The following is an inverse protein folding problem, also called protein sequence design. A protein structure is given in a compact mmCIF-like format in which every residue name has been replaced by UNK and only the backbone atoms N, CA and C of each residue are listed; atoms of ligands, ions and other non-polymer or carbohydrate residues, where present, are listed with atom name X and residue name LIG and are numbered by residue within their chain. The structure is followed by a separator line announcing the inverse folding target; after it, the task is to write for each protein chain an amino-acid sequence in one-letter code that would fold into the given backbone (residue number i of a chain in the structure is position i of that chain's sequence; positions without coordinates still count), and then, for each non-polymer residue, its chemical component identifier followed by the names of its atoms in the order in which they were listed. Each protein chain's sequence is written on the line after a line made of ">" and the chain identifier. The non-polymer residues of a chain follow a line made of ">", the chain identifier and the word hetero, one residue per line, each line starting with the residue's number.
data_IF_404838089631
#
_entry.id   IF_404838089631
#
_cell.length_a   1.000
_cell.length_b   1.000
_cell.length_c   1.000
_cell.angle_alpha   90.00
_cell.angle_beta   90.00
_cell.angle_gamma   90.00
#
_symmetry.space_group_name_H-M   'P 1'
#
loop_
_entity.id
_entity.type
_entity.pdbx_description
1 polymer ?
#
# COMPACT_ATOMS: atom_id res chain seq x y z
N UNK A 1 18.54 -7.93 23.32
CA UNK A 1 17.20 -8.31 23.74
C UNK A 1 16.25 -7.85 22.05
N UNK A 2 16.62 -7.16 20.98
CA UNK A 2 16.03 -6.85 20.33
C UNK A 2 16.09 -8.64 18.77
N UNK A 3 16.84 -8.78 19.17
CA UNK A 3 17.49 -9.95 18.02
C UNK A 3 17.00 -11.75 18.92
N UNK A 4 16.84 -11.78 20.07
CA UNK A 4 16.21 -12.99 20.97
C UNK A 4 14.91 -12.90 20.62
N UNK A 5 14.14 -12.20 20.51
CA UNK A 5 12.46 -12.14 20.48
C UNK A 5 12.30 -12.52 18.84
N UNK A 6 13.23 -12.70 17.87
CA UNK A 6 13.13 -12.90 16.31
C UNK A 6 12.89 -14.04 16.84
N UNK A 7 13.33 -14.77 17.37
CA UNK A 7 13.04 -16.60 17.43
C UNK A 7 11.72 -16.80 17.77
N UNK A 8 11.19 -16.13 18.90
CA UNK A 8 9.98 -16.83 19.48
C UNK A 8 8.56 -16.53 18.82
N UNK A 9 8.85 -16.13 17.28
CA UNK A 9 7.65 -15.62 16.71
C UNK A 9 7.37 -16.66 15.93
N UNK A 10 5.98 -17.82 16.02
CA UNK A 10 5.02 -18.24 15.27
C UNK A 10 5.71 -18.10 13.61
N UNK A 11 6.37 -19.55 13.05
CA UNK A 11 6.51 -19.49 11.83
C UNK A 11 5.61 -18.90 10.54
N UNK A 12 4.59 -19.21 11.10
CA UNK A 12 3.24 -18.44 9.81
C UNK A 12 3.07 -17.37 10.13
N UNK A 13 2.99 -16.67 11.16
CA UNK A 13 3.20 -15.30 11.49
C UNK A 13 4.62 -14.22 10.46
N UNK A 14 5.72 -14.73 11.06
CA UNK A 14 6.71 -14.50 10.37
C UNK A 14 6.64 -14.38 8.55
N UNK A 15 6.22 -15.54 8.55
CA UNK A 15 5.94 -15.69 6.59
C UNK A 15 5.09 -14.78 6.43
N UNK A 16 4.03 -14.55 6.98
CA UNK A 16 2.90 -13.51 6.82
C UNK A 16 3.71 -12.03 6.40
N UNK A 17 4.78 -11.96 7.29
CA UNK A 17 5.04 -10.32 7.38
C UNK A 17 6.41 -10.15 6.37
N UNK A 18 7.00 -11.11 6.43
CA UNK A 18 7.76 -11.02 5.34
C UNK A 18 7.24 -11.23 3.76
N UNK A 19 5.94 -12.23 3.52
CA UNK A 19 5.12 -11.82 2.58
C UNK A 19 4.91 -10.21 2.65
N UNK A 20 4.22 -9.05 3.03
CA UNK A 20 3.55 -7.97 3.31
C UNK A 20 4.97 -7.17 2.79
N UNK A 21 6.18 -7.58 3.29
CA UNK A 21 7.02 -6.98 2.91
C UNK A 21 7.94 -7.13 1.76
N UNK A 22 7.40 -8.22 1.23
CA UNK A 22 8.23 -8.32 0.02
C UNK A 22 6.88 -7.74 -1.32
N UNK A 23 5.63 -8.56 -0.60
CA UNK A 23 4.50 -7.93 -1.65
C UNK A 23 4.84 -5.83 -1.53
N UNK A 24 4.57 -5.31 -0.94
CA UNK A 24 5.15 -3.95 -0.71
C UNK A 24 5.69 -3.15 -1.31
N UNK A 25 6.93 -3.60 -1.24
CA UNK A 25 8.23 -3.21 -1.77
C UNK A 25 8.22 -3.35 -3.43
N UNK A 26 7.63 -4.92 -3.61
CA UNK A 26 7.49 -5.44 -5.12
C UNK A 26 6.70 -4.65 -5.71
N UNK A 27 5.59 -4.00 -5.31
CA UNK A 27 4.42 -3.19 -5.72
C UNK A 27 4.92 -1.35 -5.86
N UNK A 28 5.86 -1.14 -4.56
CA UNK A 28 6.36 0.36 -4.92
C UNK A 28 7.72 0.34 -6.17
N UNK A 29 8.39 -1.09 -6.40
CA UNK A 29 9.22 -1.08 -6.95
C UNK A 29 8.78 -1.24 -8.59
N UNK A 30 7.32 -1.88 -8.38
CA UNK A 30 6.91 -1.78 -10.26
C UNK A 30 6.52 -0.48 -10.41
N UNK A 31 5.63 0.35 -9.57
CA UNK A 31 5.29 1.83 -10.02
C UNK A 31 6.56 2.33 -10.10
N UNK A 32 7.50 2.39 -9.62
CA UNK A 32 8.77 3.46 -9.66
C UNK A 32 8.91 3.15 -11.54
N UNK A 33 9.27 1.54 -11.77
CA UNK A 33 9.67 1.25 -13.16
C UNK A 33 8.75 1.97 -14.00
N UNK A 34 7.53 1.98 -13.80
CA UNK A 34 6.50 2.51 -14.74
C UNK A 34 6.63 4.02 -14.99
N UNK A 35 7.22 5.05 -13.94
CA UNK A 35 7.22 6.00 -13.55
C UNK A 35 8.29 6.83 -14.71
N UNK A 36 9.69 5.77 -14.17
CA UNK A 36 10.62 6.46 -14.91
C UNK A 36 11.26 5.57 -16.11
N UNK A 37 10.96 4.47 -16.58
CA UNK A 37 11.24 3.46 -17.61
C UNK A 37 10.06 3.96 -18.70
N UNK A 38 8.97 3.92 -18.09
CA UNK A 38 7.95 4.33 -19.41
C UNK A 38 7.29 5.37 -19.09
N UNK A 39 7.42 6.40 -18.45
CA UNK A 39 7.50 7.78 -18.63
C UNK A 39 5.88 8.57 -18.13
N UNK A 40 5.42 7.47 -17.17
CA UNK A 40 3.92 7.32 -16.79
C UNK A 40 3.94 8.13 -15.78
N UNK A 41 3.54 9.42 -15.59
CA UNK A 41 3.53 11.04 -14.74
C UNK A 41 2.52 9.94 -13.66
N UNK A 42 2.70 10.08 -11.94
CA UNK A 42 2.16 9.97 -11.14
C UNK A 42 0.58 11.37 -10.93
N UNK A 43 -0.17 10.86 -10.40
CA UNK A 43 -1.64 11.34 -10.24
C UNK A 43 -1.82 11.57 -8.78
N UNK A 44 -2.29 12.75 -8.21
CA UNK A 44 -2.46 12.71 -6.64
C UNK A 44 -2.63 11.51 -6.17
N UNK A 45 -4.15 11.14 -6.37
CA UNK A 45 -4.43 9.62 -5.90
C UNK A 45 -3.71 8.90 -6.01
N UNK A 46 -3.15 8.84 -7.29
CA UNK A 46 -2.07 7.95 -7.84
C UNK A 46 -0.58 7.83 -5.98
N UNK A 47 -0.58 8.98 -6.35
CA UNK A 47 0.71 9.14 -4.80
C UNK A 47 0.12 8.47 -3.88
N UNK A 48 -1.21 9.03 -3.53
CA UNK A 48 -2.14 8.76 -2.21
C UNK A 48 -1.96 7.07 -2.11
N UNK A 49 -1.70 6.12 -3.04
CA UNK A 49 -2.15 5.22 -3.12
C UNK A 49 -1.03 4.36 -2.90
N UNK A 50 0.47 5.05 -3.64
CA UNK A 50 1.89 4.58 -2.99
C UNK A 50 1.70 4.97 -1.99
N UNK A 51 1.62 5.92 -1.40
CA UNK A 51 2.15 6.37 0.27
C UNK A 51 1.22 4.64 1.05
N UNK A 52 0.02 4.30 0.70
CA UNK A 52 -0.60 2.90 1.27
C UNK A 52 0.42 1.77 1.29
N UNK A 53 0.54 1.82 0.01
CA UNK A 53 1.50 0.81 -0.08
C UNK A 53 2.71 0.17 0.68
N UNK A 54 3.42 1.73 0.44
CA UNK A 54 4.91 2.11 1.57
C UNK A 54 4.72 1.67 2.45
N UNK A 55 3.05 2.14 3.59
CA UNK A 55 2.56 1.56 5.10
C UNK A 55 2.36 0.34 4.83
N UNK A 56 2.16 -0.43 4.15
CA UNK A 56 1.78 -1.96 3.93
C UNK A 56 3.46 -2.65 4.10
N UNK A 57 4.89 -2.07 3.07
CA UNK A 57 5.97 -2.32 3.31
C UNK A 57 6.54 -2.53 4.76
N UNK A 58 5.90 -1.28 5.60
CA UNK A 58 6.61 -0.89 6.36
C UNK A 58 6.29 -1.07 7.92
N UNK A 59 4.52 -1.36 7.64
CA UNK A 59 4.27 -2.35 8.82
C UNK A 59 4.92 -3.72 8.73
N UNK A 60 5.11 -4.62 7.89
CA UNK A 60 5.98 -5.60 7.69
C UNK A 60 7.08 -5.91 8.06
N UNK A 61 8.03 -4.87 7.74
CA UNK A 61 9.21 -4.66 8.51
C UNK A 61 9.30 -4.29 10.15
N UNK A 62 8.16 -3.33 10.06
CA UNK A 62 8.06 -2.98 11.82
C UNK A 62 7.80 -4.15 12.48
N UNK A 63 6.66 -5.27 12.07
CA UNK A 63 6.45 -6.81 13.09
C UNK A 63 6.98 -7.66 12.44
N UNK A 64 8.67 -7.40 11.81
CA UNK A 64 9.54 -8.49 11.73
C UNK A 64 10.03 -8.31 13.12
N UNK A 65 10.46 -6.64 13.28
CA UNK A 65 11.47 -6.92 14.35
C UNK A 65 11.01 -6.63 15.70
N UNK A 66 9.61 -6.08 16.24
CA UNK A 66 8.95 -6.06 17.22
C UNK A 66 8.81 -7.94 17.50
N UNK A 67 8.62 -7.99 19.11
CA UNK A 67 8.11 -9.07 20.03
C UNK A 67 7.42 -9.86 19.57
N UNK A 68 6.70 -11.12 19.23
CA UNK A 68 5.70 -11.95 18.89
C UNK A 68 4.84 -11.86 20.60
N UNK A 69 4.00 -10.88 20.79
CA UNK A 69 3.00 -10.81 21.68
C UNK A 69 1.61 -10.72 21.05
N UNK A 70 0.60 -11.60 21.24
CA UNK A 70 -0.79 -11.36 21.06
C UNK A 70 -0.97 -9.91 20.68
N UNK A 71 -0.90 -8.88 21.72
CA UNK A 71 -1.21 -7.51 21.43
C UNK A 71 -0.61 -7.09 20.29
N UNK A 72 0.65 -6.88 20.05
CA UNK A 72 1.44 -6.48 19.18
C UNK A 72 1.06 -6.74 17.87
N UNK A 73 0.78 -8.09 17.54
CA UNK A 73 0.68 -8.76 16.57
C UNK A 73 -0.88 -8.52 15.94
N UNK A 74 -1.68 -8.50 17.20
CA UNK A 74 -3.26 -7.65 16.88
C UNK A 74 -3.09 -6.28 16.05
N UNK A 75 -2.22 -6.07 16.71
CA UNK A 75 -1.91 -4.28 16.72
C UNK A 75 -0.92 -4.04 14.97
N UNK A 76 -0.22 -4.95 14.55
CA UNK A 76 0.01 -5.01 13.28
C UNK A 76 -1.02 -5.76 12.25
N UNK A 77 -2.11 -6.39 12.45
CA UNK A 77 -3.17 -6.83 11.76
C UNK A 77 -3.73 -5.96 11.80
N UNK A 78 -4.27 -5.00 12.51
CA UNK A 78 -5.04 -3.55 12.72
C UNK A 78 -4.82 -2.94 11.72
N UNK A 79 -3.68 -2.88 11.83
CA UNK A 79 -3.20 -1.35 11.03
C UNK A 79 -3.03 -2.03 10.13
N UNK A 80 -2.63 -3.11 9.17
CA UNK A 80 -2.49 -3.58 8.16
C UNK A 80 -3.73 -3.50 7.42
N UNK A 81 -4.93 -4.33 8.23
CA UNK A 81 -6.29 -4.22 7.35
C UNK A 81 -7.05 -3.18 7.15
N UNK A 82 -6.81 -1.58 8.11
CA UNK A 82 -7.05 -0.24 7.75
C UNK A 82 -6.31 0.45 6.71
N UNK A 83 -5.18 0.09 6.43
CA UNK A 83 -3.96 0.47 5.16
C UNK A 83 -4.57 -0.63 3.98
N UNK A 84 -5.04 -1.85 4.19
CA UNK A 84 -5.51 -2.30 2.61
C UNK A 84 -6.99 -1.96 2.52
N UNK A 85 -8.04 -1.37 3.40
CA UNK A 85 -9.73 -1.40 3.50
C UNK A 85 -8.70 0.50 2.13
N UNK A 86 -7.97 1.63 3.15
CA UNK A 86 -7.51 2.98 2.38
C UNK A 86 -7.32 2.61 0.94
N UNK A 87 -6.16 1.51 1.30
CA UNK A 87 -5.85 1.03 -0.44
C UNK A 87 -7.19 0.90 -1.57
N UNK A 88 -8.25 0.52 -1.24
CA UNK A 88 -8.89 -0.32 -1.20
C UNK A 88 -10.21 0.94 -2.09
N UNK A 89 -10.31 1.62 -1.27
CA UNK A 89 -10.87 2.76 -1.14
C UNK A 89 -10.36 3.80 -2.12
N UNK A 90 -9.01 4.07 -1.95
CA UNK A 90 -8.10 4.95 -3.40
C UNK A 90 -8.36 4.28 -4.34
N UNK A 91 -7.57 2.71 -4.44
CA UNK A 91 -8.25 2.40 -5.82
C UNK A 91 -9.11 2.52 -6.72
N UNK A 92 -10.43 2.69 -5.61
CA UNK A 92 -12.10 2.25 -6.12
C UNK A 92 -12.32 3.45 -6.92
N UNK A 93 -11.86 4.89 -6.33
CA UNK A 93 -11.86 5.95 -6.55
C UNK A 93 -11.50 6.67 -7.91
N UNK A 94 -10.17 5.67 -7.78
CA UNK A 94 -9.52 5.75 -9.51
C UNK A 94 -10.08 4.93 -10.70
N UNK A 95 -10.75 3.93 -10.55
CA UNK A 95 -11.86 3.03 -11.47
C UNK A 95 -12.79 3.99 -11.41
N UNK A 96 -13.39 4.87 -10.71
CA UNK A 96 -14.65 5.47 -11.17
C UNK A 96 -13.87 6.75 -11.72
N UNK A 97 -13.08 7.33 -11.98
CA UNK A 97 -12.72 7.79 -12.40
C UNK A 97 -11.83 7.59 -14.02
N UNK A 98 -11.56 6.57 -14.07
CA UNK A 98 -11.12 5.56 -15.29
C UNK A 98 -12.47 5.54 -16.14
N UNK A 99 -13.83 5.38 -15.25
CA UNK A 99 -14.71 4.79 -16.23
C UNK A 99 -16.19 6.09 -16.30
N UNK A 100 -15.12 7.21 -16.14
CA UNK A 100 -16.06 8.56 -16.48
C UNK A 100 -17.46 8.59 -15.55
N UNK A 101 -17.44 7.90 -14.26
CA UNK A 101 -18.38 8.08 -13.33
C UNK A 101 -17.66 8.81 -12.19
N UNK A 102 -16.67 9.38 -11.97
CA UNK A 102 -15.49 10.13 -10.73
C UNK A 102 -15.54 11.68 -11.26
N UNK A 103 -15.55 12.28 -10.58
CA UNK A 103 -14.86 13.82 -10.93
C UNK A 103 -13.85 13.73 -10.53
N UNK A 104 -12.42 14.22 -11.35
CA UNK A 104 -10.85 14.04 -11.26
C UNK A 104 -10.66 15.26 -10.50
N UNK A 105 -9.45 14.93 -9.79
CA UNK A 105 -8.92 16.29 -9.09
C UNK A 105 -7.98 17.00 -10.04
N UNK A 106 -8.65 18.55 -10.08
CA UNK A 106 -7.73 19.30 -10.80
C UNK A 106 -6.83 19.81 -10.35
N UNK A 107 -6.34 19.34 -8.92
CA UNK A 107 -5.20 20.26 -7.77
C UNK A 107 -4.09 19.33 -8.43
N UNK A 108 -3.00 19.64 -8.24
CA UNK A 108 -1.69 19.59 -8.33
C UNK A 108 -0.92 19.14 -6.84
N UNK A 109 -1.61 19.09 -6.11
CA UNK A 109 -1.27 19.44 -4.38
C UNK A 109 -2.06 18.11 -3.86
N UNK A 110 -0.97 17.95 -2.95
CA UNK A 110 -1.27 15.93 -1.99
C UNK A 110 -2.27 16.36 -1.06
N UNK A 111 -2.94 17.97 -0.62
CA UNK A 111 -3.88 18.49 0.25
C UNK A 111 -3.93 17.77 1.45
N UNK A 112 -2.31 17.47 1.69
CA UNK A 112 -1.76 17.21 3.31
C UNK A 112 -1.55 18.54 3.51
N UNK A 113 -1.60 18.53 5.41
CA UNK A 113 -0.94 19.40 6.29
C UNK A 113 0.80 19.45 6.62
N UNK A 114 0.95 20.41 6.63
CA UNK A 114 2.51 21.06 6.29
C UNK A 114 3.28 20.44 7.17
N UNK A 115 2.93 19.55 8.32
CA UNK A 115 3.73 18.54 8.68
C UNK A 115 3.76 17.02 8.26
N UNK A 116 2.91 16.99 7.10
CA UNK A 116 3.52 15.45 6.89
C UNK A 116 3.43 15.83 4.81
N UNK A 117 4.55 16.74 4.71
CA UNK A 117 4.87 17.45 2.89
C UNK A 117 5.64 16.23 2.45
N UNK A 118 5.08 14.43 3.04
CA UNK A 118 5.76 13.88 1.94
C UNK A 118 6.12 14.11 0.66
N UNK A 119 5.48 14.98 -0.11
CA UNK A 119 5.87 15.27 -1.71
C UNK A 119 7.31 16.68 -1.43
N UNK A 120 7.30 17.50 -0.35
CA UNK A 120 8.34 17.92 0.11
C UNK A 120 9.85 17.13 0.14
N UNK A 121 9.31 16.38 1.08
CA UNK A 121 10.81 15.52 1.61
C UNK A 121 11.57 14.71 0.28
N UNK A 122 10.56 14.44 -0.33
CA UNK A 122 10.70 12.98 -1.40
C UNK A 122 10.47 13.28 -2.93
N UNK A 123 10.81 14.30 -3.38
CA UNK A 123 10.00 14.58 -4.08
C UNK A 123 10.48 14.05 -5.55
N UNK A 124 11.29 13.25 -5.77
CA UNK A 124 11.84 12.11 -6.65
C UNK A 124 10.33 11.41 -6.88
N UNK A 125 10.31 10.89 -5.70
CA UNK A 125 9.33 9.47 -5.50
C UNK A 125 7.45 10.10 -5.34
N UNK A 126 7.52 11.18 -4.70
CA UNK A 126 5.74 11.63 -4.26
C UNK A 126 5.67 12.70 -4.77
N UNK A 127 6.06 13.30 -5.77
CA UNK A 127 6.10 14.89 -6.05
C UNK A 127 4.87 14.14 -7.51
N UNK A 128 3.56 15.07 -7.53
CA UNK A 128 2.42 14.96 -8.43
C UNK A 128 2.97 15.99 -9.55
N UNK A 129 2.47 15.14 -10.64
CA UNK A 129 3.28 15.66 -12.34
C UNK A 129 2.19 15.38 -12.82
N UNK A 130 0.99 15.26 -12.85
CA UNK A 130 -0.07 15.19 -13.84
C UNK A 130 -1.23 15.04 -13.39
N UNK A 131 -2.49 15.59 -14.16
CA UNK A 131 -3.22 15.43 -13.38
C UNK A 131 -4.67 14.10 -13.77
N UNK A 132 -5.44 13.92 -12.74
CA UNK A 132 -6.31 12.00 -12.67
C UNK A 132 -6.93 12.53 -13.95
N UNK A 133 -6.47 11.67 -14.82
CA UNK A 133 -7.83 11.45 -15.51
C UNK A 133 -7.57 9.73 -16.15
N UNK A 134 -6.91 9.36 -16.37
CA UNK A 134 -6.28 7.74 -16.86
C UNK A 134 -5.14 7.10 -16.39
N UNK A 135 -5.52 5.69 -15.89
CA UNK A 135 -4.19 5.05 -15.46
C UNK A 135 -3.69 4.05 -16.41
N UNK A 136 -2.14 3.65 -16.46
CA UNK A 136 -2.05 2.94 -17.88
C UNK A 136 -2.44 1.63 -17.69
N UNK A 137 -2.31 0.89 -18.71
CA UNK A 137 -3.04 -0.58 -18.75
C UNK A 137 -1.37 -1.40 -18.19
N UNK A 138 -1.84 -2.24 -17.70
CA UNK A 138 -0.77 -3.62 -17.03
C UNK A 138 -0.81 -4.24 -18.77
N UNK A 139 0.33 -4.95 -18.68
CA UNK A 139 0.81 -6.25 -19.74
C UNK A 139 -0.57 -6.92 -19.82
N UNK A 140 -1.41 -7.57 -19.60
CA UNK A 140 -2.60 -7.91 -19.16
C UNK A 140 -4.10 -7.51 -19.80
N UNK A 141 -3.91 -5.99 -19.96
CA UNK A 141 -5.03 -5.06 -20.53
C UNK A 141 -5.76 -4.79 -19.25
N UNK A 142 -5.76 -5.26 -18.12
CA UNK A 142 -6.39 -5.03 -16.74
C UNK A 142 -5.65 -3.50 -16.20
N UNK A 143 -6.18 -2.96 -15.83
CA UNK A 143 -5.89 -1.37 -15.47
C UNK A 143 -5.53 -1.61 -13.81
N UNK A 144 -4.42 -0.71 -13.99
CA UNK A 144 -3.80 -0.53 -12.70
C UNK A 144 -4.60 -0.37 -11.38
N UNK A 145 -5.51 0.31 -11.33
CA UNK A 145 -7.06 0.84 -10.32
C UNK A 145 -7.40 -0.72 -10.15
N UNK A 146 -7.87 -1.81 -11.17
CA UNK A 146 -8.26 -3.02 -10.98
C UNK A 146 -7.65 -4.05 -10.33
N UNK A 147 -6.26 -3.90 -10.55
CA UNK A 147 -5.22 -4.79 -10.23
C UNK A 147 -4.87 -4.34 -8.45
N UNK A 148 -4.87 -3.12 -8.45
CA UNK A 148 -4.79 -2.23 -6.75
C UNK A 148 -5.90 -3.05 -6.08
N UNK A 149 -7.50 -2.93 -6.33
CA UNK A 149 -8.49 -3.20 -6.17
C UNK A 149 -8.53 -4.47 -5.60
N UNK A 150 -7.83 -5.11 -6.46
CA UNK A 150 -7.96 -7.06 -6.62
C UNK A 150 -7.03 -7.12 -5.21
N UNK A 151 -5.78 -6.56 -5.28
CA UNK A 151 -4.80 -6.83 -4.13
C UNK A 151 -5.66 -6.20 -3.04
N UNK A 152 -5.95 -4.65 -2.76
CA UNK A 152 -6.68 -4.83 -1.69
C UNK A 152 -7.36 -5.36 -1.07
N UNK A 153 -8.42 -5.99 -1.73
CA UNK A 153 -9.24 -7.05 -1.48
C UNK A 153 -8.53 -8.40 -0.73
N UNK A 154 -7.56 -8.63 -1.73
CA UNK A 154 -7.11 -10.32 -1.23
C UNK A 154 -5.78 -10.06 -0.01
N UNK A 155 -5.86 -8.67 0.64
CA UNK A 155 -4.83 -8.26 1.37
C UNK A 155 -5.84 -8.59 3.12
N UNK A 156 -6.99 -7.76 2.56
CA UNK A 156 -8.34 -7.88 3.81
C UNK A 156 -8.63 -9.04 4.14
N UNK A 157 -8.94 -10.19 2.73
CA UNK A 157 -9.46 -11.17 3.37
C UNK A 157 -7.91 -12.23 4.39
N UNK A 158 -6.70 -12.04 3.50
CA UNK A 158 -5.58 -12.64 4.38
C UNK A 158 -5.47 -12.06 5.57
N UNK A 159 -6.16 -10.81 6.08
CA UNK A 159 -5.96 -10.45 7.14
C UNK A 159 -6.58 -10.82 8.53
N UNK A 160 -8.17 -11.10 7.84
CA UNK A 160 -9.32 -11.79 8.53
C UNK A 160 -8.53 -12.96 9.22
N UNK A 161 -8.42 -13.99 7.51
CA UNK A 161 -7.68 -15.17 8.04
C UNK A 161 -6.63 -15.60 9.05
N UNK A 162 -5.67 -14.60 9.05
CA UNK A 162 -4.43 -14.25 10.12
C UNK A 162 -5.22 -13.87 11.79
N UNK A 163 -5.76 -13.13 11.32
CA UNK A 163 -6.37 -12.57 13.00
C UNK A 163 -7.43 -14.21 13.49
N UNK A 164 -8.06 -14.79 12.68
CA UNK A 164 -8.72 -16.17 12.93
C UNK A 164 -7.03 -17.31 13.66
N UNK A 165 -6.35 -17.23 13.13
CA UNK A 165 -5.08 -18.41 13.44
C UNK A 165 -4.46 -17.84 14.71
N UNK A 166 -4.99 -16.26 14.82
CA UNK A 166 -3.84 -16.05 16.03
C UNK A 166 -4.95 -15.77 17.37
N UNK A 167 -6.59 -16.49 17.13
CA UNK A 167 -7.29 -16.43 18.73
C UNK A 167 -7.25 -18.13 18.48
N UNK A 168 -7.21 -18.87 17.97
CA UNK A 168 -7.60 -20.14 18.30
C UNK A 168 -5.99 -21.09 18.55
#
# INVERSE_FOLDING_TARGET
>A
MALTNVMTQSSTMRSLWWAMLILGSGMFAAALYWQYALGEDPCQVCIHARLWVAAIALIGALMLVLPDNTGTSLGGLILLFASSVALGERSYYLYEIENFRGDGSCQFTLGMPDWFAVDRWFPALFEVRNICSYTPELALGISMAECLLGISAGLCILCIFASKTLLD
#
